data_IF_297845516647
#
_entry.id   IF_297845516647
#
_cell.length_a   1.000
_cell.length_b   1.000
_cell.length_c   1.000
_cell.angle_alpha   90.00
_cell.angle_beta   90.00
_cell.angle_gamma   90.00
#
_symmetry.space_group_name_H-M   'P 1'
#
loop_
_entity.id
_entity.type
_entity.pdbx_description
1 polymer ?
#
# COMPACT_ATOMS: atom_id res chain seq x y z
N UNK A 1 -12.07 1.97 4.48
CA UNK A 1 -12.49 0.66 5.07
C UNK A 1 -12.44 0.76 6.85
N UNK A 2 -13.30 0.82 7.40
CA UNK A 2 -12.83 0.83 8.86
C UNK A 2 -12.52 -0.57 9.42
N UNK A 3 -11.23 -1.33 9.34
CA UNK A 3 -11.10 -2.22 9.56
C UNK A 3 -10.74 -2.40 11.11
N UNK A 4 -10.58 -3.69 11.60
CA UNK A 4 -10.35 -3.59 13.04
C UNK A 4 -9.02 -3.14 13.55
N UNK A 5 -8.81 -2.27 14.27
CA UNK A 5 -7.45 -1.98 14.72
C UNK A 5 -6.94 -2.82 15.68
N UNK A 6 -5.23 -2.57 15.33
CA UNK A 6 -4.65 -3.46 16.57
C UNK A 6 -4.99 -2.61 17.98
N UNK A 7 -4.44 -3.58 18.98
CA UNK A 7 -4.31 -4.83 19.17
C UNK A 7 -5.51 -5.74 18.83
N UNK A 8 -6.69 -5.24 18.93
CA UNK A 8 -8.48 -6.15 19.10
C UNK A 8 -8.10 -6.76 17.55
N UNK A 9 -7.27 -5.95 16.54
CA UNK A 9 -7.43 -7.35 15.30
C UNK A 9 -5.61 -7.14 15.18
N UNK A 10 -5.34 -8.15 15.51
CA UNK A 10 -3.93 -8.62 14.73
C UNK A 10 -4.40 -9.64 13.21
N UNK A 11 -3.07 -9.52 12.53
CA UNK A 11 -2.72 -9.82 11.39
C UNK A 11 -3.46 -11.71 11.61
N UNK A 12 -4.35 -11.78 10.13
CA UNK A 12 -4.31 -11.35 9.32
C UNK A 12 -5.86 -10.55 8.89
N UNK A 13 -6.28 -10.32 10.25
CA UNK A 13 -7.94 -9.72 10.24
C UNK A 13 -7.58 -8.30 9.45
N UNK A 14 -6.88 -7.37 9.53
CA UNK A 14 -7.20 -6.39 8.86
C UNK A 14 -7.57 -6.84 6.89
N UNK A 15 -6.58 -7.62 7.01
CA UNK A 15 -6.44 -7.96 5.51
C UNK A 15 -7.71 -8.51 5.11
N UNK A 16 -8.27 -9.48 5.75
CA UNK A 16 -9.43 -10.58 5.95
C UNK A 16 -10.75 -9.51 5.80
N UNK A 17 -10.84 -8.89 6.58
CA UNK A 17 -11.76 -8.00 6.85
C UNK A 17 -11.89 -6.69 5.29
N UNK A 18 -10.97 -6.87 5.04
CA UNK A 18 -10.62 -5.55 3.52
C UNK A 18 -11.22 -6.73 2.55
N UNK A 19 -10.69 -7.79 2.08
CA UNK A 19 -11.20 -9.35 1.34
C UNK A 19 -12.50 -8.86 1.12
N UNK A 20 -13.22 -9.48 2.52
CA UNK A 20 -14.36 -9.66 2.73
C UNK A 20 -14.97 -8.23 1.72
N UNK A 21 -15.23 -7.12 1.83
CA UNK A 21 -15.58 -6.07 1.84
C UNK A 21 -15.67 -5.90 0.22
N UNK A 22 -14.21 -6.52 -0.08
CA UNK A 22 -14.11 -6.62 -1.76
C UNK A 22 -15.25 -7.25 -2.43
N UNK A 23 -14.98 -8.15 -2.03
CA UNK A 23 -16.14 -9.46 -2.01
C UNK A 23 -17.58 -9.09 -2.06
N UNK A 24 -18.23 -8.34 -0.82
CA UNK A 24 -18.98 -7.72 -0.54
C UNK A 24 -19.55 -6.85 -1.90
N UNK A 25 -18.58 -5.96 -2.31
CA UNK A 25 -19.02 -5.05 -3.37
C UNK A 25 -18.81 -5.52 -4.82
N UNK A 26 -18.11 -6.67 -4.91
CA UNK A 26 -18.54 -7.48 -5.88
C UNK A 26 -19.91 -8.03 -6.54
N UNK A 27 -20.28 -8.58 -5.49
CA UNK A 27 -21.76 -9.29 -5.62
C UNK A 27 -23.30 -8.60 -4.97
N UNK A 28 -22.85 -7.10 -5.12
CA UNK A 28 -23.85 -6.00 -5.01
C UNK A 28 -23.49 -4.94 -5.23
N UNK A 29 -22.42 -5.19 -6.32
CA UNK A 29 -22.25 -3.57 -7.39
C UNK A 29 -23.58 -2.71 -7.66
N UNK A 30 -24.63 -3.51 -8.56
CA UNK A 30 -26.02 -2.55 -8.73
C UNK A 30 -26.44 -2.08 -8.05
N UNK A 31 -26.82 -2.74 -6.55
CA UNK A 31 -27.33 -1.86 -5.64
C UNK A 31 -26.39 -0.38 -5.17
N UNK A 32 -25.07 -0.28 -5.61
CA UNK A 32 -24.57 0.81 -5.05
C UNK A 32 -24.08 1.40 -6.17
N UNK A 33 -24.41 0.82 -7.39
CA UNK A 33 -24.27 1.91 -8.40
C UNK A 33 -22.68 1.57 -8.70
N UNK A 34 -21.74 0.85 -8.77
CA UNK A 34 -20.63 1.18 -8.69
C UNK A 34 -19.99 -0.12 -9.88
N UNK A 35 -18.98 0.20 -10.37
CA UNK A 35 -18.84 -0.34 -11.68
C UNK A 35 -17.71 -1.70 -10.81
N UNK A 36 -18.25 -3.13 -10.60
CA UNK A 36 -17.41 -3.58 -10.43
C UNK A 36 -16.06 -4.22 -11.14
N UNK A 37 -15.81 -3.44 -12.89
CA UNK A 37 -14.59 -4.36 -13.17
C UNK A 37 -13.68 -2.89 -13.28
N UNK A 38 -13.78 -1.96 -12.86
CA UNK A 38 -12.59 -0.76 -12.51
C UNK A 38 -12.64 -0.98 -10.21
N UNK A 39 -12.07 -1.58 -9.97
CA UNK A 39 -11.53 -1.44 -8.12
C UNK A 39 -10.28 -0.51 -8.29
N UNK A 40 -9.95 -0.04 -7.59
CA UNK A 40 -8.58 0.34 -6.86
C UNK A 40 -8.65 0.27 -5.71
N UNK A 41 -7.46 -0.34 -5.37
CA UNK A 41 -6.89 0.09 -3.74
C UNK A 41 -6.00 1.32 -3.53
N UNK A 42 -5.99 1.83 -2.46
CA UNK A 42 -5.24 3.06 -2.02
C UNK A 42 -5.06 2.80 -0.13
N UNK A 43 -4.14 3.40 -0.34
CA UNK A 43 -3.84 3.28 1.39
C UNK A 43 -2.58 3.80 1.77
N UNK A 44 -2.07 4.86 2.88
CA UNK A 44 -0.78 5.34 3.43
C UNK A 44 -0.72 4.18 4.72
N UNK A 45 1.00 4.50 4.33
CA UNK A 45 2.02 3.82 5.62
C UNK A 45 1.36 2.23 5.42
N UNK A 46 1.17 1.96 7.16
CA UNK A 46 -0.03 0.30 7.01
C UNK A 46 -1.00 0.29 6.09
N UNK A 47 -1.81 1.71 5.65
CA UNK A 47 -2.58 1.03 4.79
C UNK A 47 -1.85 1.03 3.78
N UNK A 48 -1.23 1.37 3.03
CA UNK A 48 -0.24 0.92 1.89
C UNK A 48 0.21 -1.20 2.01
N UNK A 49 0.40 -1.41 3.29
CA UNK A 49 0.70 -2.62 3.35
C UNK A 49 -0.56 -3.39 3.59
N UNK A 50 -1.55 -2.92 4.06
CA UNK A 50 -2.81 -4.31 3.76
C UNK A 50 -3.51 -4.34 2.22
N UNK A 51 -3.41 -2.84 2.05
CA UNK A 51 -3.19 -2.70 0.50
C UNK A 51 -2.68 -3.83 -0.79
N UNK A 52 -1.78 -3.81 -0.51
CA UNK A 52 -0.91 -4.89 -0.76
C UNK A 52 -1.17 -6.61 -0.87
N UNK A 53 -1.57 -6.50 0.52
CA UNK A 53 -1.68 -7.46 1.17
C UNK A 53 -2.85 -8.43 0.54
N UNK A 54 -3.87 -7.51 0.49
CA UNK A 54 -5.33 -7.55 -0.10
C UNK A 54 -5.17 -8.12 -1.24
N UNK A 55 -5.00 -6.88 -2.46
CA UNK A 55 -4.50 -7.79 -4.07
C UNK A 55 -3.96 -8.95 -3.89
N UNK A 56 -2.54 -9.48 -2.76
CA UNK A 56 -1.73 -10.87 -2.95
C UNK A 56 -2.92 -11.94 -2.86
N UNK A 57 -3.71 -11.67 -1.75
CA UNK A 57 -4.45 -12.60 -1.06
C UNK A 57 -6.06 -12.71 -1.81
N UNK A 58 -6.35 -11.50 -2.38
CA UNK A 58 -7.26 -11.74 -3.81
C UNK A 58 -7.15 -12.69 -5.02
N UNK A 59 -5.66 -12.72 -5.61
CA UNK A 59 -4.90 -13.32 -6.96
C UNK A 59 -4.62 -14.54 -6.07
N UNK A 60 -4.20 -14.55 -4.80
CA UNK A 60 -3.93 -16.07 -4.62
C UNK A 60 -5.59 -17.07 -4.14
N UNK A 61 -6.59 -16.29 -3.87
CA UNK A 61 -7.98 -16.76 -3.85
C UNK A 61 -8.56 -17.00 -5.49
N UNK A 62 -7.84 -16.68 -6.02
CA UNK A 62 -8.50 -16.74 -7.75
C UNK A 62 -9.25 -15.79 -8.10
N UNK A 63 -9.09 -14.73 -7.62
CA UNK A 63 -9.92 -13.08 -8.26
C UNK A 63 -9.35 -13.10 -9.20
N UNK A 64 -10.24 -12.11 -10.20
CA UNK A 64 -9.52 -11.69 -11.63
C UNK A 64 -9.25 -10.46 -11.25
N UNK A 65 -7.72 -10.32 -11.63
CA UNK A 65 -7.07 -8.92 -11.14
C UNK A 65 -7.41 -8.27 -12.23
N UNK A 66 -7.72 -8.53 -13.78
CA UNK A 66 -7.98 -7.76 -14.54
C UNK A 66 -8.85 -6.57 -14.08
N UNK A 67 -9.75 -7.05 -13.01
CA UNK A 67 -10.80 -5.81 -12.14
C UNK A 67 -9.89 -4.90 -11.49
N UNK A 68 -9.06 -4.68 -11.40
CA UNK A 68 -7.79 -4.24 -10.32
C UNK A 68 -7.51 -3.61 -11.04
N UNK A 69 -7.33 -1.73 -10.86
CA UNK A 69 -7.09 -1.46 -11.96
C UNK A 69 -5.42 -0.83 -11.46
N UNK A 70 -5.23 -0.20 -10.20
CA UNK A 70 -4.32 0.65 -9.64
C UNK A 70 -4.17 0.16 -7.87
N UNK A 71 -2.96 -0.01 -7.49
CA UNK A 71 -2.64 0.45 -5.98
C UNK A 71 -2.36 1.51 -6.05
N UNK A 72 -2.57 2.85 -5.12
CA UNK A 72 -2.27 3.86 -5.01
C UNK A 72 -1.33 3.45 -3.73
N UNK A 73 0.07 3.73 -3.70
CA UNK A 73 0.50 3.06 -2.20
C UNK A 73 1.73 4.87 -1.78
N UNK A 74 1.19 5.05 -0.62
CA UNK A 74 1.87 5.90 -0.04
C UNK A 74 2.94 5.37 1.20
N UNK A 75 4.01 5.82 0.78
CA UNK A 75 4.60 5.57 2.01
C UNK A 75 4.60 3.90 2.95
N UNK A 76 4.45 3.08 2.08
CA UNK A 76 4.29 1.88 2.78
C UNK A 76 5.81 1.12 3.43
N UNK A 77 5.30 0.16 4.16
CA UNK A 77 5.93 -0.74 4.66
C UNK A 77 5.36 -2.52 4.12
N UNK A 78 6.43 -3.05 3.31
CA UNK A 78 6.07 -3.99 2.57
C UNK A 78 7.08 -5.44 2.91
N UNK A 79 7.93 -5.52 4.28
CA UNK A 79 8.29 -6.13 4.89
C UNK A 79 10.01 -6.32 4.67
N UNK A 80 10.62 -5.18 4.61
CA UNK A 80 12.12 -5.19 4.50
C UNK A 80 12.03 -5.26 5.80
N UNK A 81 13.32 -6.44 5.97
CA UNK A 81 13.79 -6.50 7.62
C UNK A 81 14.65 -5.29 7.90
N UNK A 82 15.66 -5.19 7.42
CA UNK A 82 16.33 -3.90 7.52
C UNK A 82 16.74 -3.14 6.01
N UNK A 83 17.05 -1.90 6.07
CA UNK A 83 17.50 -1.36 4.96
C UNK A 83 18.48 0.06 5.23
N UNK A 84 18.86 0.45 4.45
CA UNK A 84 19.77 2.00 4.58
C UNK A 84 19.03 3.18 4.78
N UNK A 85 17.55 3.85 4.49
CA UNK A 85 16.80 4.28 5.07
C UNK A 85 16.49 3.92 6.18
N UNK A 86 16.30 3.11 6.79
CA UNK A 86 15.78 2.45 7.98
C UNK A 86 17.44 2.79 8.86
N UNK A 87 18.35 2.56 8.40
CA UNK A 87 19.61 3.09 9.48
C UNK A 87 19.54 5.01 9.52
N UNK A 88 19.55 5.50 8.28
CA UNK A 88 19.56 6.97 8.35
C UNK A 88 18.42 7.97 9.09
N UNK A 89 17.01 7.45 8.70
CA UNK A 89 15.54 7.86 9.30
C UNK A 89 15.37 7.57 10.35
N UNK A 90 14.24 7.88 10.47
CA UNK A 90 13.10 7.67 12.14
C UNK A 90 13.64 7.95 13.26
N UNK A 91 12.48 8.78 13.87
CA UNK A 91 13.08 9.50 15.10
C UNK A 91 11.63 10.36 15.95
N UNK A 92 12.04 10.79 16.73
CA UNK A 92 10.34 11.53 17.79
C UNK A 92 9.70 12.35 16.73
N UNK A 93 10.25 12.76 16.11
CA UNK A 93 9.55 14.23 15.18
C UNK A 93 8.55 13.51 13.91
N UNK A 94 8.80 12.14 13.58
CA UNK A 94 7.99 11.44 12.80
C UNK A 94 7.19 10.36 13.29
N UNK A 95 7.96 9.76 14.41
CA UNK A 95 7.05 8.58 15.29
C UNK A 95 7.63 7.12 14.96
N UNK A 96 8.39 7.00 14.12
CA UNK A 96 9.47 5.97 13.33
C UNK A 96 10.50 5.87 14.06
N UNK A 97 10.91 6.00 15.03
CA UNK A 97 12.30 4.94 15.57
C UNK A 97 12.05 4.04 15.49
N UNK A 98 13.38 2.88 15.07
CA UNK A 98 13.56 1.25 15.57
C UNK A 98 12.57 0.99 17.02
N UNK A 99 12.30 1.60 18.03
CA UNK A 99 11.65 1.49 18.77
C UNK A 99 10.24 1.47 18.56
N UNK A 100 9.37 2.69 17.95
CA UNK A 100 8.50 2.37 17.40
C UNK A 100 7.89 1.28 16.41
N UNK A 101 8.68 1.34 15.26
CA UNK A 101 8.82 0.10 14.54
C UNK A 101 8.68 -1.30 15.38
N UNK A 102 9.25 -1.59 15.86
CA UNK A 102 8.84 -3.06 16.48
C UNK A 102 7.51 -2.69 17.18
N UNK A 103 7.66 -1.63 18.13
CA UNK A 103 5.98 -1.43 18.77
C UNK A 103 5.18 -1.95 18.04
N UNK A 104 4.83 -1.07 16.79
CA UNK A 104 3.82 -1.28 15.68
C UNK A 104 3.41 -2.87 15.39
N UNK A 105 5.01 -3.34 15.04
CA UNK A 105 4.88 -4.80 14.17
C UNK A 105 4.05 -5.93 15.41
N UNK A 106 4.87 -5.31 16.31
CA UNK A 106 4.22 -6.65 17.53
C UNK A 106 2.74 -5.95 17.77
N UNK A 107 2.38 -4.93 17.64
CA UNK A 107 0.53 -4.83 17.94
C UNK A 107 -0.16 -5.38 16.85
N UNK A 108 0.47 -5.29 15.78
CA UNK A 108 -0.09 -5.71 14.44
C UNK A 108 0.17 -7.70 14.30
N UNK A 109 1.33 -7.90 14.38
CA UNK A 109 1.88 -9.20 14.18
C UNK A 109 1.33 -10.43 15.36
N UNK A 110 1.40 -9.65 16.99
CA UNK A 110 1.63 -10.45 17.83
C UNK A 110 2.86 -11.20 18.08
N UNK A 111 2.67 -12.15 18.23
CA UNK A 111 3.65 -13.52 18.49
C UNK A 111 4.36 -13.84 17.04
N UNK A 112 3.91 -14.06 16.19
CA UNK A 112 3.62 -14.52 14.75
C UNK A 112 5.47 -13.57 14.15
N UNK A 113 5.76 -15.27 13.39
CA UNK A 113 7.10 -14.34 12.63
C UNK A 113 6.59 -13.78 11.47
N UNK A 114 7.20 -12.30 11.20
CA UNK A 114 6.90 -12.12 9.75
C UNK A 114 7.23 -12.87 8.39
N UNK A 115 7.84 -13.69 8.54
CA UNK A 115 8.19 -14.61 7.18
C UNK A 115 7.23 -15.24 7.19
N UNK A 116 6.39 -15.91 8.22
CA UNK A 116 5.35 -16.82 7.83
C UNK A 116 3.91 -15.94 8.01
N UNK A 117 4.30 -14.73 7.59
CA UNK A 117 3.15 -13.90 7.17
C UNK A 117 3.23 -13.00 5.87
N UNK A 118 2.32 -13.87 5.01
CA UNK A 118 2.93 -13.66 3.39
C UNK A 118 2.05 -12.17 2.65
N UNK A 119 0.76 -12.22 3.49
CA UNK A 119 0.03 -10.82 3.09
C UNK A 119 0.60 -9.69 3.99
N UNK A 120 1.55 -9.74 4.96
CA UNK A 120 2.12 -8.75 5.73
C UNK A 120 3.68 -8.88 4.74
N UNK A 121 4.66 -9.87 5.16
CA UNK A 121 5.55 -9.50 4.57
C UNK A 121 5.85 -9.79 2.88
N UNK A 122 5.37 -8.75 2.13
CA UNK A 122 4.92 -9.48 1.01
C UNK A 122 5.58 -9.57 -0.15
N UNK A 123 7.23 -9.87 0.06
CA UNK A 123 8.76 -10.30 -0.51
C UNK A 123 9.06 -11.85 -0.15
N UNK A 124 7.62 -12.15 0.58
CA UNK A 124 7.91 -13.90 0.78
C UNK A 124 6.75 -14.62 -0.27
N UNK A 125 6.39 -13.35 -1.33
CA UNK A 125 5.47 -13.92 -2.45
C UNK A 125 6.23 -13.94 -3.31
N UNK A 126 5.50 -14.57 -4.57
CA UNK A 126 6.11 -14.13 -5.59
C UNK A 126 5.49 -12.98 -6.76
N UNK A 127 5.76 -11.78 -6.73
CA UNK A 127 5.78 -10.80 -6.76
C UNK A 127 5.71 -10.56 -8.58
N UNK A 128 6.38 -11.72 -9.20
CA UNK A 128 6.23 -11.56 -10.66
C UNK A 128 5.08 -12.06 -11.45
N UNK A 129 3.75 -12.19 -11.04
CA UNK A 129 2.89 -11.52 -11.50
C UNK A 129 1.26 -11.81 -10.94
N UNK A 130 0.15 -11.08 -11.15
CA UNK A 130 -1.02 -11.02 -10.83
C UNK A 130 -0.96 -9.92 -9.86
N UNK A 131 -0.25 -8.83 -9.86
CA UNK A 131 0.05 -7.49 -9.31
C UNK A 131 0.03 -6.75 -10.72
N UNK A 132 -1.56 -5.61 -9.58
CA UNK A 132 -2.23 -4.66 -10.77
C UNK A 132 -1.16 -3.17 -11.30
N UNK A 133 -1.36 -2.54 -11.91
CA UNK A 133 -0.54 -1.17 -12.08
C UNK A 133 -0.30 -0.61 -10.87
N UNK A 134 0.64 -0.25 -10.22
CA UNK A 134 1.05 0.52 -9.00
C UNK A 134 1.67 1.79 -9.12
N UNK A 135 1.02 3.06 -8.46
CA UNK A 135 1.24 3.86 -8.21
C UNK A 135 2.16 3.93 -6.83
N UNK A 136 3.69 4.33 -6.37
CA UNK A 136 4.22 4.11 -5.58
C UNK A 136 4.86 5.40 -5.33
N UNK A 137 4.68 6.35 -4.04
CA UNK A 137 5.24 7.19 -3.52
C UNK A 137 5.95 7.02 -2.34
N UNK A 138 6.80 7.64 -2.10
CA UNK A 138 8.17 7.84 -1.50
C UNK A 138 8.15 8.72 -0.68
N UNK A 139 8.44 8.80 0.51
CA UNK A 139 9.07 10.30 1.57
C UNK A 139 10.90 10.50 1.52
N UNK A 140 11.22 11.09 0.97
CA UNK A 140 13.18 11.34 1.15
C UNK A 140 13.28 11.12 2.49
N UNK A 141 12.87 11.28 3.57
CA UNK A 141 13.48 11.72 4.75
C UNK A 141 12.54 10.89 5.71
N UNK A 142 12.15 9.14 5.26
CA UNK A 142 11.55 8.48 6.02
C UNK A 142 12.18 6.96 5.45
N UNK A 143 11.89 6.16 6.89
CA UNK A 143 12.93 5.27 7.16
C UNK A 143 12.63 4.01 5.91
N UNK A 144 11.17 3.70 5.80
CA UNK A 144 10.26 3.13 4.97
C UNK A 144 10.62 3.52 2.94
N UNK A 145 11.40 4.58 3.04
CA UNK A 145 11.86 5.06 1.86
C UNK A 145 12.58 3.91 0.80
N UNK A 146 13.25 2.90 1.30
CA UNK A 146 14.06 1.20 0.51
C UNK A 146 13.05 0.77 0.66
N UNK A 147 11.65 0.50 1.03
CA UNK A 147 10.60 -0.72 0.91
C UNK A 147 10.00 -0.35 -0.79
N UNK A 148 9.34 1.40 -0.41
CA UNK A 148 8.99 1.45 -1.88
C UNK A 148 9.94 1.38 -3.28
N UNK A 149 10.98 1.91 -2.96
CA UNK A 149 12.10 1.39 -3.75
C UNK A 149 12.08 0.39 -4.34
N UNK A 150 12.26 -0.64 -3.28
CA UNK A 150 12.77 -1.90 -3.75
C UNK A 150 11.19 -2.67 -4.00
N UNK A 151 9.95 -2.35 -3.99
CA UNK A 151 8.75 -3.04 -4.38
C UNK A 151 8.81 -2.39 -5.85
N UNK A 152 8.91 -1.17 -6.24
CA UNK A 152 8.75 -0.61 -7.58
C UNK A 152 10.03 -1.57 -8.45
N UNK A 153 11.23 -1.39 -8.05
CA UNK A 153 12.36 -2.40 -8.80
C UNK A 153 12.19 -3.44 -8.93
N UNK A 154 11.22 -4.38 -8.05
CA UNK A 154 11.27 -5.73 -8.31
C UNK A 154 9.83 -5.49 -9.18
N UNK A 155 8.65 -4.91 -9.28
CA UNK A 155 8.15 -4.87 -10.34
C UNK A 155 8.09 -4.06 -12.09
N UNK A 156 9.30 -3.65 -12.02
CA UNK A 156 9.98 -2.83 -13.10
C UNK A 156 10.61 -4.44 -13.65
N UNK A 157 11.28 -5.01 -13.21
CA UNK A 157 11.96 -6.24 -13.43
C UNK A 157 11.07 -7.14 -14.25
N UNK A 158 10.11 -7.42 -14.00
CA UNK A 158 8.87 -8.20 -13.97
C UNK A 158 8.20 -7.82 -15.25
N UNK A 159 8.29 -6.19 -15.45
CA UNK A 159 7.85 -5.81 -16.95
C UNK A 159 5.98 -5.03 -15.92
N UNK A 160 5.88 -5.51 -14.88
CA UNK A 160 4.82 -4.71 -14.27
C UNK A 160 4.62 -3.52 -14.43
N UNK A 161 3.62 -2.90 -14.64
CA UNK A 161 3.68 -1.45 -14.66
C UNK A 161 3.49 -0.42 -13.79
N UNK A 162 4.70 0.03 -13.16
CA UNK A 162 4.56 0.45 -11.75
C UNK A 162 5.06 2.30 -12.27
N UNK A 163 4.68 3.55 -11.49
CA UNK A 163 5.22 4.46 -11.29
C UNK A 163 5.78 4.79 -9.81
N UNK A 164 6.70 5.29 -9.76
CA UNK A 164 7.62 5.60 -8.57
C UNK A 164 7.97 7.11 -8.56
N UNK A 165 7.28 7.76 -7.31
CA UNK A 165 8.10 9.42 -7.04
C UNK A 165 8.18 9.00 -5.64
N UNK A 166 9.30 9.93 -5.10
CA UNK A 166 9.71 10.31 -4.31
C UNK A 166 9.77 11.65 -4.15
N UNK A 167 8.89 12.17 -2.63
CA UNK A 167 9.55 13.55 -2.71
C UNK A 167 10.30 14.39 -1.71
N UNK A 168 11.33 14.97 -2.30
CA UNK A 168 12.39 15.26 -1.38
C UNK A 168 12.29 16.52 -0.59
N UNK A 169 12.40 15.94 1.03
CA UNK A 169 12.68 16.63 1.79
C UNK A 169 11.35 16.22 2.69
N UNK A 170 10.32 15.48 2.22
CA UNK A 170 9.22 14.72 2.81
C UNK A 170 9.55 14.08 3.58
N UNK A 171 8.81 13.84 4.84
CA UNK A 171 8.90 12.80 6.00
C UNK A 171 7.24 12.01 6.03
N UNK A 172 7.89 11.22 6.26
CA UNK A 172 6.89 10.09 6.97
C UNK A 172 5.25 10.78 6.92
N UNK A 173 4.38 10.06 6.65
CA UNK A 173 3.21 10.64 6.56
C UNK A 173 2.79 11.84 6.05
N UNK A 174 3.49 12.42 4.97
CA UNK A 174 3.46 13.96 4.40
C UNK A 174 2.14 14.17 3.49
N UNK A 175 1.00 13.02 2.95
CA UNK A 175 0.20 13.03 2.49
C UNK A 175 -0.45 14.16 3.00
N UNK A 176 -1.01 14.12 4.83
CA UNK A 176 -1.75 14.49 5.25
C UNK A 176 -1.62 16.07 5.32
N UNK A 177 -0.82 16.46 5.24
CA UNK A 177 -0.55 18.55 5.39
C UNK A 177 -1.00 18.60 3.73
N UNK A 178 -1.40 18.58 2.94
CA UNK A 178 -2.07 18.64 1.65
C UNK A 178 -2.45 20.21 1.76
N UNK A 179 -3.33 20.59 2.97
CA UNK A 179 -3.42 22.24 3.02
C UNK A 179 -2.47 23.13 3.10
N UNK A 180 -0.98 22.73 3.58
CA UNK A 180 0.10 23.23 3.78
C UNK A 180 0.95 22.78 2.76
N UNK A 181 1.35 21.85 2.39
CA UNK A 181 2.21 21.34 1.78
C UNK A 181 2.12 21.43 0.33
N UNK A 182 2.56 21.73 -0.90
CA UNK A 182 2.48 21.44 -2.40
C UNK A 182 2.43 19.71 -2.82
N UNK A 183 3.31 19.36 -2.33
CA UNK A 183 3.88 18.09 -2.93
C UNK A 183 3.08 16.95 -2.09
N UNK A 184 1.97 17.33 -1.02
CA UNK A 184 1.15 16.31 -0.54
C UNK A 184 0.01 16.37 -1.15
N UNK A 185 -0.34 17.45 -2.04
CA UNK A 185 -1.25 17.67 -3.22
C UNK A 185 -0.89 17.21 -3.76
N UNK A 186 0.01 17.56 -4.74
CA UNK A 186 0.57 16.65 -6.19
C UNK A 186 0.77 15.27 -6.00
N UNK A 187 1.00 14.49 -4.55
CA UNK A 187 0.97 13.13 -4.22
C UNK A 187 -0.68 12.64 -4.93
N UNK A 188 -1.64 13.38 -3.86
CA UNK A 188 -2.68 12.44 -3.92
C UNK A 188 -3.28 12.78 -5.44
N UNK A 189 -3.04 13.87 -6.22
CA UNK A 189 -3.70 14.54 -7.76
C UNK A 189 -3.29 13.46 -8.32
N UNK A 190 -1.95 13.32 -8.43
CA UNK A 190 -1.12 12.01 -9.22
C UNK A 190 -1.41 10.81 -9.04
N UNK A 191 -1.85 10.12 -7.82
CA UNK A 191 -2.43 8.97 -7.83
C UNK A 191 -3.97 8.67 -8.10
N UNK A 192 -4.76 9.88 -7.98
CA UNK A 192 -5.95 9.76 -8.84
C UNK A 192 -5.74 10.14 -10.67
N UNK A 193 -5.19 10.58 -11.15
CA UNK A 193 -4.86 10.72 -12.12
C UNK A 193 -4.32 9.29 -12.65
N UNK A 194 -3.72 8.80 -12.13
CA UNK A 194 -2.82 7.66 -12.72
C UNK A 194 -3.93 6.16 -12.39
N UNK A 195 -5.07 6.25 -11.30
CA UNK A 195 -6.16 5.52 -11.65
C UNK A 195 -6.79 5.70 -12.64
N UNK A 196 -7.17 6.72 -12.61
CA UNK A 196 -8.45 7.47 -13.73
C UNK A 196 -7.79 7.05 -14.80
N UNK A 197 -6.80 7.28 -15.75
CA UNK A 197 -6.03 6.69 -16.45
C UNK A 197 -5.87 5.22 -17.32
N UNK A 198 -5.85 4.17 -16.05
CA UNK A 198 -5.81 2.68 -15.70
C UNK A 198 -7.32 2.08 -15.81
N UNK A 199 -7.97 3.47 -15.70
CA UNK A 199 -9.50 3.12 -15.73
C UNK A 199 -10.21 3.48 -16.94
N UNK A 200 -9.11 3.97 -17.59
CA UNK A 200 -9.55 4.50 -19.52
C UNK A 200 -10.19 5.92 -19.15
N UNK A 201 -10.46 6.72 -18.16
CA UNK A 201 -10.58 7.84 -18.01
C UNK A 201 -9.84 8.81 -18.52
N UNK A 202 -10.81 10.46 -19.17
CA UNK A 202 -9.57 10.73 -19.47
C UNK A 202 -9.25 12.08 -18.06
N UNK A 203 -8.06 12.12 -17.56
CA UNK A 203 -7.44 12.34 -16.45
C UNK A 203 -8.08 14.28 -16.27
N UNK A 204 -8.25 14.77 -17.75
CA UNK A 204 -9.10 16.47 -17.52
C UNK A 204 -10.81 16.48 -17.43
N UNK A 205 -11.77 15.11 -16.98
CA UNK A 205 -13.10 15.23 -17.29
C UNK A 205 -12.89 14.57 -15.23
#
# INVERSE_FOLDING_TARGET
IEYTLSPEGIYPRPVDETFAVVKYFQENAEEYKIDPDAIGFAGDSGGANISMGVIIKLRDEGFDMDKIKAAILYYGSYGIGTSISMALHGGAWDGLTEEDFIYYRTLYLGDQDPLDCPYYSIYTNDLSFGIPPCFIVAADLDPLCDDSLLLHTILQNHGIKSEYIEYKGALHAFIHYSKVMDDAEDGIRRGAHFFAHECGLDPRN
#
